data_IF_468666892383
#
_entry.id   IF_468666892383
#
_cell.length_a   1.000
_cell.length_b   1.000
_cell.length_c   1.000
_cell.angle_alpha   90.00
_cell.angle_beta   90.00
_cell.angle_gamma   90.00
#
_symmetry.space_group_name_H-M   'P 1'
#
loop_
_entity.id
_entity.type
_entity.pdbx_description
1 polymer ?
#
# COMPACT_ATOMS: atom_id res chain seq x y z
N UNK A 1 -7.19 -4.52 3.61
CA UNK A 1 -7.70 -5.45 3.13
C UNK A 1 -7.43 -5.42 1.57
N UNK A 2 -7.55 -4.33 0.37
CA UNK A 2 -8.11 -4.30 -0.66
C UNK A 2 -6.63 -4.37 -1.55
N UNK A 3 -5.38 -3.37 -0.17
CA UNK A 3 -4.25 -3.61 -0.67
C UNK A 3 -3.45 -4.86 -0.81
N UNK A 4 -3.81 -5.74 0.32
CA UNK A 4 -2.94 -7.09 -0.13
C UNK A 4 -3.73 -7.53 -0.96
N UNK A 5 -5.17 -7.97 -1.35
CA UNK A 5 -5.61 -8.05 -2.28
C UNK A 5 -5.19 -7.95 -3.75
N UNK A 6 -5.02 -6.41 -3.78
CA UNK A 6 -4.50 -5.98 -5.45
C UNK A 6 -2.98 -6.48 -5.36
N UNK A 7 -1.86 -6.70 -4.50
CA UNK A 7 -0.80 -6.86 -4.26
C UNK A 7 -0.72 -8.69 -4.82
N UNK A 8 -1.83 -9.47 -3.84
CA UNK A 8 -1.58 -10.85 -4.61
C UNK A 8 -2.24 -11.35 -5.93
N UNK A 9 -2.96 -10.04 -6.21
CA UNK A 9 -3.73 -10.33 -7.75
C UNK A 9 -2.08 -10.52 -8.91
N UNK A 10 -1.30 -8.97 -8.07
CA UNK A 10 0.01 -8.82 -9.17
C UNK A 10 0.82 -10.03 -8.90
N UNK A 11 0.83 -10.69 -8.10
CA UNK A 11 1.56 -11.43 -7.87
C UNK A 11 1.47 -12.34 -8.68
N UNK A 12 0.18 -12.91 -8.38
CA UNK A 12 -0.58 -14.32 -9.16
C UNK A 12 -0.62 -13.84 -10.55
N UNK A 13 -0.77 -12.70 -11.05
CA UNK A 13 -0.50 -12.30 -12.94
C UNK A 13 1.16 -12.35 -13.24
N UNK A 14 1.85 -11.77 -12.29
CA UNK A 14 3.27 -11.70 -12.82
C UNK A 14 3.80 -13.07 -12.87
N UNK A 15 3.53 -14.08 -11.47
CA UNK A 15 4.04 -15.55 -11.85
C UNK A 15 3.39 -16.34 -13.10
N UNK A 16 2.45 -15.72 -12.96
CA UNK A 16 1.65 -16.79 -14.65
C UNK A 16 1.86 -16.00 -16.01
N UNK A 17 2.90 -14.72 -15.94
CA UNK A 17 2.72 -14.10 -17.40
C UNK A 17 1.62 -13.33 -17.86
N UNK A 18 0.47 -13.21 -17.19
CA UNK A 18 -0.73 -12.48 -17.47
C UNK A 18 -0.86 -11.10 -17.41
N UNK A 19 -1.54 -10.44 -18.39
CA UNK A 19 -2.20 -9.22 -18.07
C UNK A 19 -2.57 -8.66 -16.94
N UNK A 20 -2.12 -7.50 -16.60
CA UNK A 20 -2.18 -7.18 -15.13
C UNK A 20 -4.11 -6.38 -15.35
N UNK A 21 -4.77 -7.03 -15.79
CA UNK A 21 -6.06 -6.19 -15.89
C UNK A 21 -7.00 -6.25 -14.88
N UNK A 22 -7.13 -7.51 -14.02
CA UNK A 22 -7.54 -7.65 -12.46
C UNK A 22 -7.09 -7.04 -11.51
N UNK A 23 -5.36 -6.94 -11.54
CA UNK A 23 -4.45 -6.45 -10.73
C UNK A 23 -5.29 -4.29 -10.77
N UNK A 24 -5.18 -4.10 -12.20
CA UNK A 24 -5.86 -2.66 -12.51
C UNK A 24 -6.90 -2.49 -11.67
N UNK A 25 -8.09 -3.01 -11.92
CA UNK A 25 -9.47 -2.88 -11.34
C UNK A 25 -9.22 -2.95 -9.82
N UNK A 26 -8.70 -3.55 -9.17
CA UNK A 26 -8.65 -3.93 -7.52
C UNK A 26 -7.82 -2.22 -7.31
N UNK A 27 -6.41 -1.82 -7.76
CA UNK A 27 -6.42 -1.00 -7.68
C UNK A 27 -7.11 0.24 -7.45
N UNK A 28 -7.69 0.43 -8.62
CA UNK A 28 -9.32 1.08 -8.91
C UNK A 28 -9.68 1.82 -8.01
N UNK A 29 -10.26 0.39 -7.62
CA UNK A 29 -11.27 0.35 -5.95
C UNK A 29 -10.32 1.10 -4.72
N UNK A 30 -9.07 0.26 -4.57
CA UNK A 30 -8.56 0.99 -3.32
C UNK A 30 -7.68 2.51 -3.80
N UNK A 31 -7.88 2.87 -4.70
CA UNK A 31 -7.53 4.62 -4.86
C UNK A 31 -8.81 5.15 -4.58
N UNK A 32 -9.97 4.90 -5.78
CA UNK A 32 -11.26 5.72 -4.46
C UNK A 32 -11.29 5.37 -3.21
N UNK A 33 -10.95 4.18 -2.93
CA UNK A 33 -11.55 4.06 -1.15
C UNK A 33 -10.75 5.14 -0.75
N UNK A 34 -8.83 5.42 -1.46
CA UNK A 34 -7.85 6.41 -0.29
C UNK A 34 -8.26 7.54 -0.33
N UNK A 35 -8.93 7.98 -1.69
CA UNK A 35 -9.55 9.38 -1.95
C UNK A 35 -10.49 9.52 -1.00
N UNK A 36 -11.71 8.97 -0.61
CA UNK A 36 -12.58 8.95 0.42
C UNK A 36 -11.89 8.85 1.86
N UNK A 37 -11.36 8.27 2.11
CA UNK A 37 -10.22 8.07 3.55
C UNK A 37 -9.14 9.43 3.21
N UNK A 38 -8.54 10.15 2.61
CA UNK A 38 -7.77 11.34 2.72
C UNK A 38 -8.80 12.17 2.70
N UNK A 39 -9.96 12.39 2.37
CA UNK A 39 -10.97 13.94 2.66
C UNK A 39 -11.23 13.62 4.37
N UNK A 40 -11.72 12.44 4.66
CA UNK A 40 -12.18 12.12 6.02
C UNK A 40 -10.56 12.34 6.98
N UNK A 41 -9.51 11.87 6.29
CA UNK A 41 -8.47 12.04 7.63
C UNK A 41 -7.85 13.36 7.17
N UNK A 42 -8.04 14.54 6.54
CA UNK A 42 -7.98 15.58 6.31
C UNK A 42 -9.00 16.51 7.07
N UNK A 43 -10.07 15.76 6.92
CA UNK A 43 -11.01 17.03 7.66
C UNK A 43 -10.88 16.66 9.02
N UNK A 44 -10.53 15.31 9.62
CA UNK A 44 -10.50 14.84 11.08
C UNK A 44 -9.28 15.67 11.53
N UNK A 45 -8.18 15.69 10.86
CA UNK A 45 -6.87 16.98 11.17
C UNK A 45 -7.62 18.62 11.63
N UNK A 46 -8.49 18.62 10.75
CA UNK A 46 -8.81 19.78 10.49
C UNK A 46 -9.81 20.23 11.60
N UNK A 47 -10.51 19.23 11.83
CA UNK A 47 -11.48 19.85 13.20
C UNK A 47 -10.91 19.38 14.67
N UNK A 48 -9.79 18.54 14.94
CA UNK A 48 -9.49 18.33 16.38
C UNK A 48 -8.26 18.62 16.27
N UNK A 49 -7.70 19.68 15.55
CA UNK A 49 -6.76 20.57 15.53
C UNK A 49 -5.16 19.49 15.97
N UNK A 50 -5.45 18.53 15.23
CA UNK A 50 -4.34 17.83 14.95
C UNK A 50 -2.97 18.02 15.14
N UNK A 51 -1.66 17.99 15.53
CA UNK A 51 -0.44 18.36 15.11
C UNK A 51 0.08 17.97 13.49
N UNK A 52 0.43 19.08 12.70
CA UNK A 52 1.19 18.48 11.06
C UNK A 52 2.65 18.15 11.85
N UNK A 53 2.87 17.17 11.93
CA UNK A 53 3.91 16.31 11.78
C UNK A 53 4.77 16.56 10.26
N UNK A 54 5.95 17.19 9.78
CA UNK A 54 6.07 17.37 8.08
C UNK A 54 6.56 15.64 7.82
N UNK A 55 7.39 15.30 8.32
CA UNK A 55 8.17 14.12 8.12
C UNK A 55 6.77 12.99 7.87
N UNK A 56 5.56 12.41 8.56
CA UNK A 56 4.71 11.88 8.11
C UNK A 56 4.04 12.17 7.02
N UNK A 57 3.92 13.47 6.89
CA UNK A 57 2.95 14.04 5.88
C UNK A 57 3.61 13.93 4.65
N UNK A 58 4.80 13.97 4.45
CA UNK A 58 5.81 13.73 3.16
C UNK A 58 5.27 12.58 2.99
N UNK A 59 5.90 11.47 3.48
CA UNK A 59 6.03 9.70 3.15
C UNK A 59 4.61 9.99 2.52
N UNK A 60 3.25 10.25 3.61
CA UNK A 60 1.63 10.14 3.20
C UNK A 60 1.47 10.57 1.55
N UNK A 61 1.99 12.01 1.70
CA UNK A 61 1.57 12.49 0.31
C UNK A 61 2.08 11.83 -0.81
N UNK A 62 2.93 11.25 -1.10
CA UNK A 62 3.72 10.50 -2.02
C UNK A 62 3.16 9.18 -1.83
N UNK A 63 2.91 8.23 -1.36
CA UNK A 63 2.15 7.57 -1.09
C UNK A 63 0.66 7.83 -1.82
N UNK A 64 -0.42 8.86 -1.59
CA UNK A 64 -1.40 8.89 -1.94
C UNK A 64 -0.99 9.77 -3.37
N UNK A 65 0.06 10.15 -4.17
CA UNK A 65 0.54 10.40 -5.31
C UNK A 65 0.54 9.10 -6.31
N UNK A 66 1.29 7.96 -5.74
CA UNK A 66 1.40 6.32 -5.99
C UNK A 66 0.04 6.03 -6.42
N UNK A 67 -1.29 6.01 -5.41
CA UNK A 67 -2.09 5.41 -5.16
C UNK A 67 -3.02 5.71 -6.37
N UNK A 68 -2.98 7.21 -6.36
CA UNK A 68 -3.67 7.93 -7.50
C UNK A 68 -3.40 7.31 -9.00
N UNK A 69 -1.94 7.69 -9.08
CA UNK A 69 -1.57 7.83 -10.92
C UNK A 69 -1.12 6.18 -11.01
N UNK A 70 -1.45 5.58 -9.96
CA UNK A 70 -0.71 4.23 -10.61
C UNK A 70 -1.64 3.41 -11.67
N UNK A 71 -3.35 3.85 -11.42
CA UNK A 71 -4.04 2.76 -11.97
C UNK A 71 -3.98 3.11 -13.60
N UNK A 72 -3.66 4.61 -13.80
CA UNK A 72 -4.09 4.81 -14.87
C UNK A 72 -2.47 4.62 -15.91
N UNK A 73 -1.34 4.23 -15.74
CA UNK A 73 -0.29 4.02 -15.90
C UNK A 73 0.08 2.62 -15.78
N UNK A 74 -0.56 1.89 -15.03
CA UNK A 74 -0.01 0.23 -14.74
C UNK A 74 -0.10 -0.58 -16.31
N UNK A 75 -0.72 -0.55 -17.06
CA UNK A 75 -0.91 -1.30 -18.70
C UNK A 75 0.24 -0.29 -19.58
N UNK A 76 0.90 0.58 -18.81
CA UNK A 76 1.72 1.01 -19.82
C UNK A 76 3.07 1.10 -19.52
N UNK A 77 3.18 0.37 -17.86
CA UNK A 77 4.99 0.32 -17.47
C UNK A 77 5.27 -1.08 -18.13
N UNK A 78 6.43 -1.36 -18.60
CA UNK A 78 7.02 -2.70 -19.39
C UNK A 78 7.56 -3.07 -18.69
N UNK A 79 8.40 -2.31 -17.88
CA UNK A 79 9.46 -2.91 -16.71
C UNK A 79 8.86 -3.28 -15.40
N UNK A 80 8.39 -4.73 -14.75
CA UNK A 80 7.72 -5.11 -13.82
C UNK A 80 8.56 -4.56 -12.62
N UNK A 81 9.80 -4.22 -12.69
CA UNK A 81 10.15 -4.01 -11.34
C UNK A 81 9.44 -2.52 -11.05
N UNK A 82 9.07 -2.10 -11.92
CA UNK A 82 8.33 -0.83 -11.40
C UNK A 82 6.97 -0.94 -10.83
N UNK A 83 6.04 -1.92 -10.78
CA UNK A 83 5.13 -2.46 -10.09
C UNK A 83 5.61 -3.15 -9.11
N UNK A 84 6.60 -3.54 -8.97
CA UNK A 84 7.05 -4.18 -7.61
C UNK A 84 7.48 -2.87 -6.61
N UNK A 85 8.13 -1.80 -6.96
CA UNK A 85 8.31 -0.60 -6.18
C UNK A 85 7.04 -0.14 -5.46
N UNK A 86 5.97 0.20 -6.58
CA UNK A 86 4.83 0.45 -6.22
C UNK A 86 4.27 -0.27 -5.13
N UNK A 87 4.33 -1.43 -5.00
CA UNK A 87 3.62 -2.04 -4.14
C UNK A 87 4.24 -2.10 -2.99
N UNK A 88 5.46 -2.31 -2.80
CA UNK A 88 6.26 -1.94 -1.71
C UNK A 88 6.74 -0.68 -1.03
N UNK A 89 6.59 0.39 -1.55
CA UNK A 89 6.55 1.54 -1.40
C UNK A 89 5.58 1.39 -0.54
N UNK A 90 4.01 1.76 -1.54
CA UNK A 90 2.81 1.97 -0.58
C UNK A 90 2.85 1.42 0.72
N UNK A 91 2.97 0.29 0.57
CA UNK A 91 3.46 -1.33 1.59
C UNK A 91 3.97 -0.52 3.05
N UNK A 92 4.91 -0.39 2.67
CA UNK A 92 5.98 0.57 3.51
C UNK A 92 5.65 1.38 4.62
N UNK A 93 4.10 2.64 4.01
CA UNK A 93 4.10 3.77 4.01
C UNK A 93 2.75 3.11 5.35
N UNK A 94 2.02 1.88 4.65
CA UNK A 94 0.89 1.05 5.38
C UNK A 94 1.78 0.54 7.03
N UNK A 95 2.67 0.07 6.37
CA UNK A 95 3.06 -0.85 7.50
C UNK A 95 3.98 0.30 8.95
N UNK A 96 4.50 1.65 8.32
CA UNK A 96 4.71 2.79 9.18
C UNK A 96 3.75 3.12 10.00
N UNK A 97 2.28 3.32 9.25
CA UNK A 97 1.31 3.99 9.82
C UNK A 97 0.42 3.14 10.65
N UNK A 98 0.57 1.47 10.85
CA UNK A 98 0.29 0.55 12.00
C UNK A 98 1.53 0.68 12.95
N UNK A 99 2.50 0.78 12.33
CA UNK A 99 3.34 0.77 13.73
C UNK A 99 3.14 1.97 14.52
N UNK A 100 2.92 2.89 14.28
CA UNK A 100 2.54 4.14 15.06
C UNK A 100 1.04 4.37 15.45
N UNK A 101 0.58 3.43 14.93
CA UNK A 101 -0.74 3.25 15.64
C UNK A 101 -0.37 1.91 16.88
N UNK A 102 0.57 1.12 16.68
CA UNK A 102 0.81 0.19 17.49
C UNK A 102 1.53 1.15 19.05
N UNK A 103 2.45 1.80 18.15
CA UNK A 103 3.07 2.66 19.62
C UNK A 103 1.97 3.75 20.29
N UNK A 104 0.59 4.08 19.80
CA UNK A 104 -0.08 5.20 20.32
C UNK A 104 0.61 6.31 20.01
N UNK A 105 1.17 6.82 19.34
CA UNK A 105 1.13 7.95 18.27
C UNK A 105 0.06 8.51 17.82
N UNK A 106 -1.02 8.15 17.58
CA UNK A 106 -2.09 8.65 17.34
C UNK A 106 -2.75 9.10 18.54
N UNK A 107 -3.20 10.53 18.55
CA UNK A 107 -3.68 11.49 19.83
C UNK A 107 -5.40 10.83 18.96
N UNK A 108 -5.56 10.35 20.14
CA UNK A 108 -7.52 10.41 20.34
C UNK A 108 -7.84 8.84 19.78
N UNK A 109 -6.79 7.95 19.33
CA UNK A 109 -7.06 6.78 18.45
C UNK A 109 -6.12 5.69 19.35
N UNK A 110 -6.89 4.93 20.29
CA UNK A 110 -6.14 4.15 20.76
C UNK A 110 -5.81 2.77 20.18
N UNK A 111 -4.48 1.99 20.67
CA UNK A 111 -3.72 0.74 19.90
C UNK A 111 -5.09 -0.07 19.71
N UNK A 112 -5.30 -1.48 19.15
CA UNK A 112 -5.89 -1.85 19.14
C UNK A 112 -5.61 -3.44 18.60
N UNK A 113 -5.76 -4.73 19.22
CA UNK A 113 -5.58 -5.86 18.34
C UNK A 113 -5.25 -5.76 16.93
N UNK A 114 -6.22 -5.63 16.20
CA UNK A 114 -6.23 -5.27 15.07
C UNK A 114 -5.20 -4.99 14.25
N UNK A 115 -4.82 -3.55 14.59
CA UNK A 115 -3.27 -2.74 14.27
C UNK A 115 -2.08 -3.58 14.17
N UNK A 116 -2.06 -4.73 15.96
CA UNK A 116 -0.77 -5.66 15.73
C UNK A 116 -1.00 -6.93 14.68
N UNK A 117 -2.14 -7.18 14.46
CA UNK A 117 -2.48 -8.97 13.80
C UNK A 117 -2.14 -8.25 12.20
N UNK A 118 -2.71 -6.80 12.21
CA UNK A 118 -2.33 -6.34 10.81
C UNK A 118 -1.26 -5.96 10.26
N UNK A 119 -0.25 -5.14 10.80
CA UNK A 119 1.08 -5.17 11.03
C UNK A 119 2.13 -6.61 10.71
N UNK A 120 1.82 -7.38 11.34
CA UNK A 120 2.52 -8.82 11.26
C UNK A 120 1.95 -9.40 10.06
N UNK A 121 0.77 -9.27 9.77
CA UNK A 121 0.41 -10.24 8.78
C UNK A 121 0.79 -9.38 7.17
N UNK A 122 1.22 -8.08 7.28
CA UNK A 122 1.22 -7.02 6.15
C UNK A 122 3.29 -7.55 5.98
N UNK A 123 3.80 -7.88 7.04
CA UNK A 123 5.11 -8.15 6.94
C UNK A 123 5.42 -9.23 6.44
N UNK A 124 4.68 -10.23 6.78
CA UNK A 124 4.62 -11.93 6.52
C UNK A 124 4.42 -11.78 4.60
N UNK A 125 3.18 -10.93 4.28
CA UNK A 125 2.95 -11.15 3.39
C UNK A 125 4.13 -10.46 2.18
N UNK A 126 4.64 -9.28 2.99
CA UNK A 126 6.22 -9.03 1.96
C UNK A 126 7.09 -9.59 1.51
N UNK A 127 7.49 -10.56 3.13
CA UNK A 127 8.34 -11.06 2.90
C UNK A 127 8.17 -12.61 1.93
N UNK A 128 6.87 -13.39 1.42
CA UNK A 128 6.21 -14.26 0.97
C UNK A 128 6.26 -13.61 -0.27
N UNK A 129 5.53 -12.92 -0.68
CA UNK A 129 5.32 -12.15 -2.32
C UNK A 129 6.85 -11.82 -2.79
N UNK A 130 7.63 -11.33 -1.83
CA UNK A 130 8.81 -11.09 -2.20
C UNK A 130 9.69 -12.11 -2.51
N UNK A 131 9.57 -13.32 -1.63
CA UNK A 131 10.47 -14.74 -2.39
C UNK A 131 9.80 -14.99 -3.22
N UNK A 132 8.68 -15.32 -3.77
CA UNK A 132 8.36 -15.93 -5.15
C UNK A 132 8.29 -15.22 -6.06
N UNK A 133 8.41 -13.38 -6.07
CA UNK A 133 9.05 -12.35 -7.45
C UNK A 133 10.45 -12.72 -7.36
N UNK A 134 11.35 -12.93 -6.10
CA UNK A 134 12.67 -13.09 -6.65
C UNK A 134 12.55 -14.47 -7.40
N UNK A 135 12.33 -15.45 -6.54
CA UNK A 135 12.08 -16.97 -7.42
C UNK A 135 11.89 -16.80 -8.91
N UNK A 136 11.20 -16.13 -9.19
CA UNK A 136 9.98 -16.11 -10.66
C UNK A 136 11.45 -15.86 -11.77
N UNK A 137 12.27 -14.56 -10.69
CA UNK A 137 13.22 -13.79 -11.59
C UNK A 137 14.13 -14.90 -12.47
N UNK A 138 14.92 -15.29 -11.30
CA UNK A 138 15.77 -16.12 -10.99
C UNK A 138 16.08 -17.01 -11.99
N UNK A 139 14.82 -17.86 -12.10
CA UNK A 139 14.10 -18.43 -13.31
C UNK A 139 14.46 -18.44 -14.84
N UNK A 140 14.08 -16.84 -14.90
CA UNK A 140 14.00 -16.37 -16.21
C UNK A 140 15.34 -15.89 -16.73
N UNK A 141 16.53 -15.67 -16.51
CA UNK A 141 17.98 -15.58 -16.01
C UNK A 141 18.82 -17.05 -16.70
#
# INVERSE_FOLDING_TARGET
>A
MIYVYSFFLYVINFLKNRKLDSTKNAVQVFCILHLIHFIFLSLSVYLNDLPIIPINILGGFLAYLFIIIYPFIINKIINPIYHTIFFYYVGFIMAMTYLSRVKGEFTGAEPELFHFIALIGLIFIFIFFGLLLIKKRVVKN
#
